data_IF_395375726809
#
_entry.id   IF_395375726809
#
_cell.length_a   1.000
_cell.length_b   1.000
_cell.length_c   1.000
_cell.angle_alpha   90.00
_cell.angle_beta   90.00
_cell.angle_gamma   90.00
#
_symmetry.space_group_name_H-M   'P 1'
#
loop_
_entity.id
_entity.type
_entity.pdbx_description
1 polymer ?
#
# COMPACT_ATOMS: atom_id res chain seq x y z
N UNK A 1 -7.81 -23.27 38.76
CA UNK A 1 -7.24 -22.35 38.22
C UNK A 1 -7.22 -22.13 36.81
N UNK A 2 -7.67 -20.87 36.47
CA UNK A 2 -8.02 -20.51 34.70
C UNK A 2 -7.60 -19.61 34.49
N UNK A 3 -6.55 -19.93 33.72
CA UNK A 3 -5.35 -19.21 32.52
C UNK A 3 -6.12 -17.46 32.50
N UNK A 4 -5.87 -16.47 32.88
CA UNK A 4 -6.33 -15.03 32.67
C UNK A 4 -5.55 -14.88 30.63
N UNK A 5 -6.13 -14.89 30.26
CA UNK A 5 -5.13 -14.80 28.67
C UNK A 5 -5.35 -13.26 28.31
N UNK A 6 -4.13 -12.56 29.41
CA UNK A 6 -4.10 -11.11 28.77
C UNK A 6 -4.66 -11.09 27.56
N UNK A 7 -5.48 -10.52 26.63
CA UNK A 7 -5.75 -10.08 25.59
C UNK A 7 -4.73 -9.17 25.59
N UNK A 8 -4.02 -9.14 24.49
CA UNK A 8 -2.81 -8.13 24.28
C UNK A 8 -3.37 -6.85 23.41
N UNK A 9 -2.94 -5.46 23.89
CA UNK A 9 -3.99 -4.07 24.13
C UNK A 9 -3.46 -3.71 22.82
N UNK A 10 -3.90 -4.47 21.45
CA UNK A 10 -3.43 -3.87 20.48
C UNK A 10 -5.04 -2.65 20.31
N UNK A 11 -4.87 -1.66 20.42
CA UNK A 11 -5.58 -0.66 20.27
C UNK A 11 -6.10 -0.82 18.63
N UNK A 12 -7.60 -0.27 18.68
CA UNK A 12 -8.40 -0.78 17.44
C UNK A 12 -7.23 0.26 16.08
N UNK A 13 -6.93 -0.54 14.99
CA UNK A 13 -6.88 -0.35 13.92
C UNK A 13 -7.45 0.71 13.24
N UNK A 14 -7.04 1.89 13.19
CA UNK A 14 -8.08 3.22 12.33
C UNK A 14 -7.96 2.54 11.22
N UNK A 15 -8.75 2.79 10.32
CA UNK A 15 -9.03 2.62 8.65
C UNK A 15 -9.43 4.70 8.33
N UNK A 16 -8.25 4.57 7.44
CA UNK A 16 -8.43 5.81 6.41
C UNK A 16 -8.50 5.51 5.14
N UNK A 17 -9.09 6.89 4.87
CA UNK A 17 -8.68 6.55 3.38
C UNK A 17 -7.61 7.69 2.92
N UNK A 18 -6.62 7.26 1.71
CA UNK A 18 -5.74 7.67 1.36
C UNK A 18 -5.82 7.39 -0.05
N UNK A 19 -4.86 8.62 -1.10
CA UNK A 19 -4.71 8.89 -2.31
C UNK A 19 -3.33 8.84 -2.70
N UNK A 20 -3.39 8.24 -3.54
CA UNK A 20 -1.96 8.04 -4.56
C UNK A 20 -1.81 9.40 -5.41
N UNK A 21 -0.95 9.62 -5.26
CA UNK A 21 -0.19 11.20 -6.20
C UNK A 21 1.36 10.46 -6.94
N UNK A 22 0.51 10.75 -8.66
CA UNK A 22 1.74 10.38 -9.51
C UNK A 22 1.71 9.03 -9.65
N UNK A 23 2.98 8.85 -10.83
CA UNK A 23 2.86 7.45 -11.13
C UNK A 23 1.94 6.81 -11.67
N UNK A 24 2.08 5.23 -11.61
CA UNK A 24 1.19 4.33 -12.47
C UNK A 24 0.04 4.01 -12.02
N UNK A 25 -0.23 4.39 -10.41
CA UNK A 25 -1.46 4.40 -10.06
C UNK A 25 -2.29 5.62 -9.28
N UNK A 26 -1.82 6.76 -10.17
CA UNK A 26 -2.64 8.50 -9.72
C UNK A 26 -3.87 8.48 -9.53
N UNK A 27 -4.17 8.91 -8.88
CA UNK A 27 -5.74 9.23 -8.09
C UNK A 27 -6.77 7.77 -7.62
N UNK A 28 -5.89 7.23 -7.59
CA UNK A 28 -5.75 5.49 -6.84
C UNK A 28 -6.38 6.21 -5.73
N UNK A 29 -7.80 5.78 -5.16
CA UNK A 29 -8.16 5.72 -3.44
C UNK A 29 -7.88 4.57 -2.58
N UNK A 30 -7.39 4.39 -1.70
CA UNK A 30 -7.30 3.34 -1.16
C UNK A 30 -7.53 3.47 0.67
N UNK A 31 -8.38 2.36 1.25
CA UNK A 31 -8.29 2.09 2.65
C UNK A 31 -6.94 1.54 3.45
N UNK A 32 -6.49 2.32 3.73
CA UNK A 32 -5.00 2.53 4.71
C UNK A 32 -5.26 1.89 6.75
N UNK A 33 -4.61 1.21 6.84
CA UNK A 33 -4.91 0.51 8.61
C UNK A 33 -3.32 1.34 9.52
N UNK A 34 -3.63 2.03 10.17
CA UNK A 34 -2.37 2.56 10.79
C UNK A 34 -1.70 3.40 10.39
N UNK A 35 -1.46 4.11 9.14
CA UNK A 35 -1.08 5.06 8.18
C UNK A 35 0.60 4.87 8.04
N UNK A 36 0.30 3.44 7.70
CA UNK A 36 1.78 3.33 6.87
C UNK A 36 3.09 4.19 6.19
N UNK A 37 4.51 4.19 6.18
CA UNK A 37 4.34 4.89 5.89
C UNK A 37 5.15 4.85 3.99
N UNK A 38 5.16 3.70 3.42
CA UNK A 38 5.33 2.88 2.37
C UNK A 38 3.81 2.28 1.91
N UNK A 39 3.50 2.59 1.00
CA UNK A 39 2.67 1.66 0.03
C UNK A 39 3.43 0.29 -0.96
N UNK A 40 3.20 -0.50 -1.66
CA UNK A 40 3.59 -0.79 -2.53
C UNK A 40 2.58 -1.61 -3.72
N UNK A 41 2.59 -0.93 -4.70
CA UNK A 41 1.62 -1.28 -5.77
C UNK A 41 2.03 -2.04 -6.68
N UNK A 42 1.52 -3.67 -7.05
CA UNK A 42 2.15 -3.79 -8.32
C UNK A 42 0.41 -4.12 -9.64
N UNK A 43 1.08 -3.87 -10.79
CA UNK A 43 0.60 -3.70 -11.72
C UNK A 43 0.81 -4.53 -12.26
N UNK A 44 -0.22 -5.15 -12.89
CA UNK A 44 0.36 -6.48 -14.24
C UNK A 44 0.34 -5.83 -15.69
N UNK A 45 1.62 -6.85 -16.18
CA UNK A 45 2.65 -6.14 -17.20
C UNK A 45 2.08 -7.28 -18.15
N UNK A 46 0.94 -6.79 -18.96
CA UNK A 46 1.11 -7.98 -20.22
C UNK A 46 2.13 -8.79 -20.97
N UNK A 47 1.86 -10.06 -20.89
CA UNK A 47 2.89 -10.81 -21.39
C UNK A 47 2.63 -10.39 -23.05
N UNK A 48 3.63 -10.35 -24.15
CA UNK A 48 3.30 -10.54 -25.27
C UNK A 48 3.44 -11.88 -26.24
N UNK A 49 4.80 -12.25 -25.17
CA UNK A 49 5.61 -13.68 -25.92
C UNK A 49 5.99 -14.25 -24.86
N UNK A 50 6.48 -15.14 -24.14
CA UNK A 50 7.02 -15.43 -23.60
C UNK A 50 6.55 -17.26 -22.84
N UNK A 51 7.44 -18.16 -22.18
CA UNK A 51 6.81 -19.13 -21.64
C UNK A 51 5.79 -19.57 -20.97
N UNK A 52 5.27 -20.62 -21.08
CA UNK A 52 3.70 -20.78 -20.39
C UNK A 52 4.22 -20.55 -19.02
N UNK A 53 3.16 -19.70 -18.11
CA UNK A 53 2.80 -20.09 -16.68
C UNK A 53 3.79 -18.98 -16.30
N UNK A 54 4.34 -17.97 -17.05
CA UNK A 54 5.07 -16.46 -16.27
C UNK A 54 3.90 -15.66 -16.08
N UNK A 55 4.31 -14.55 -15.28
CA UNK A 55 3.24 -13.26 -14.94
C UNK A 55 4.50 -12.58 -14.68
N UNK A 56 4.59 -11.56 -15.27
CA UNK A 56 5.20 -9.69 -15.05
C UNK A 56 4.22 -9.28 -13.97
N UNK A 57 5.18 -8.54 -12.98
CA UNK A 57 4.11 -7.36 -12.51
C UNK A 57 5.56 -6.38 -12.41
N UNK A 58 5.13 -4.95 -12.65
CA UNK A 58 5.40 -3.66 -12.22
C UNK A 58 5.33 -3.25 -10.56
N UNK A 59 6.11 -3.22 -9.56
CA UNK A 59 5.99 -3.08 -8.60
C UNK A 59 6.83 -1.24 -8.38
N UNK A 60 5.43 -0.95 -7.87
CA UNK A 60 6.09 0.98 -7.65
C UNK A 60 5.63 1.44 -6.00
N UNK A 61 6.58 2.04 -5.67
CA UNK A 61 6.64 2.32 -3.95
C UNK A 61 5.91 4.01 -4.15
N UNK A 62 4.89 3.85 -3.03
CA UNK A 62 4.34 5.21 -2.79
C UNK A 62 4.93 5.26 -1.35
N UNK A 63 5.54 6.61 -1.19
CA UNK A 63 5.63 7.00 0.33
C UNK A 63 5.08 8.08 1.09
N UNK A 64 4.35 8.26 2.05
CA UNK A 64 3.35 8.86 2.88
C UNK A 64 4.12 10.44 2.67
N UNK A 65 3.23 11.34 1.91
CA UNK A 65 3.23 12.79 2.39
C UNK A 65 2.84 13.37 3.60
N UNK A 66 3.66 14.40 4.17
CA UNK A 66 3.23 14.75 5.12
C UNK A 66 2.07 16.46 4.76
N UNK A 67 1.15 16.05 5.56
CA UNK A 67 0.11 17.15 5.27
C UNK A 67 -1.40 16.91 6.00
N UNK A 68 -1.86 17.79 6.28
CA UNK A 68 -3.97 17.04 6.50
C UNK A 68 -4.12 15.98 6.08
N UNK A 69 -5.23 15.78 6.48
CA UNK A 69 -6.08 14.54 5.81
C UNK A 69 -6.76 15.34 4.60
N UNK A 70 -6.70 14.77 3.63
CA UNK A 70 -6.88 13.14 3.16
C UNK A 70 -5.13 12.79 3.08
N UNK A 71 -5.17 11.66 3.65
CA UNK A 71 -3.99 10.94 3.53
C UNK A 71 -3.18 10.80 1.92
N UNK A 72 -2.43 11.16 1.92
CA UNK A 72 -1.64 11.31 0.41
C UNK A 72 -0.34 10.49 0.51
N UNK A 73 0.22 9.64 -0.79
CA UNK A 73 1.49 8.85 -0.73
C UNK A 73 1.84 9.10 -2.32
N UNK A 74 2.89 9.70 -1.93
CA UNK A 74 3.83 10.19 -3.96
C UNK A 74 3.66 9.01 -3.85
N UNK A 75 3.93 9.07 -5.35
CA UNK A 75 5.19 8.17 -6.17
C UNK A 75 6.60 8.45 -5.62
N UNK A 76 7.18 7.13 -5.45
CA UNK A 76 9.07 7.15 -5.80
C UNK A 76 9.29 6.76 -6.83
N UNK A 77 9.66 7.39 -7.93
CA UNK A 77 10.16 6.93 -8.80
C UNK A 77 12.04 6.77 -8.74
N UNK A 78 12.79 7.26 -7.72
CA UNK A 78 13.89 6.69 -7.58
C UNK A 78 13.80 5.08 -6.50
N UNK A 79 12.88 4.80 -5.92
CA UNK A 79 12.94 3.40 -5.97
C UNK A 79 12.55 2.00 -6.63
N UNK A 80 13.92 1.19 -6.71
CA UNK A 80 13.89 0.26 -7.89
C UNK A 80 12.48 -0.67 -7.87
#
# INVERSE_FOLDING_TARGET
MQPTATRSGRAPVTWETAELEGGPADGTRVRVAGRPRVLQVAVACPVEEGASGVSVTAVSVYRRKSGPAPLRYGWDGASP
#
